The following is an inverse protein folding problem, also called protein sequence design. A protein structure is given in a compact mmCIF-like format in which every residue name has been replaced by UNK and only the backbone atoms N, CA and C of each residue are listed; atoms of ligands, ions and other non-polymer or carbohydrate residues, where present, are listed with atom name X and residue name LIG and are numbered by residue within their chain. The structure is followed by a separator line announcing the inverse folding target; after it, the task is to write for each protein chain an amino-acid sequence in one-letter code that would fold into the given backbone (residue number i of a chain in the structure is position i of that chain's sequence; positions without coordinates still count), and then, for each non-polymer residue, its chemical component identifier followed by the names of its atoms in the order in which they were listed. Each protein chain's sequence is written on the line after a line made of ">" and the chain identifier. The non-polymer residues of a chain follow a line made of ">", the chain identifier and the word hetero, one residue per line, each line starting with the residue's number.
data_IF_116816041474
#
_entry.id   IF_116816041474
#
_cell.length_a   1.000
_cell.length_b   1.000
_cell.length_c   1.000
_cell.angle_alpha   90.00
_cell.angle_beta   90.00
_cell.angle_gamma   90.00
#
_symmetry.space_group_name_H-M   'P 1'
#
loop_
_entity.id
_entity.type
_entity.pdbx_description
1 polymer ?
#
# COMPACT_ATOMS: atom_id res chain seq x y z
N UNK A 1 -18.97 -1.43 17.16
CA UNK A 1 -19.57 -2.38 16.61
C UNK A 1 -20.07 -2.04 15.35
N UNK A 2 -20.17 -0.95 14.14
CA UNK A 2 -20.60 -0.65 13.14
C UNK A 2 -19.24 -0.96 12.40
N UNK A 3 -17.94 -0.75 12.73
CA UNK A 3 -16.56 -0.87 12.20
C UNK A 3 -16.73 -2.39 11.39
N UNK A 4 -16.89 -3.16 13.06
CA UNK A 4 -16.86 -4.51 13.15
C UNK A 4 -17.90 -5.17 11.88
N UNK A 5 -18.88 -4.46 11.69
CA UNK A 5 -19.92 -5.52 10.77
C UNK A 5 -19.42 -5.00 9.27
N UNK A 6 -18.69 -3.46 9.11
CA UNK A 6 -18.56 -3.51 7.99
C UNK A 6 -17.00 -4.32 7.77
N UNK A 7 -16.68 -4.16 8.00
CA UNK A 7 -14.99 -5.01 8.16
C UNK A 7 -15.24 -6.17 7.97
N UNK A 8 -16.30 -7.15 8.31
CA UNK A 8 -16.13 -8.51 8.62
C UNK A 8 -17.41 -8.54 6.81
N UNK A 9 -17.94 -7.96 7.04
CA UNK A 9 -18.56 -8.22 5.51
C UNK A 9 -18.21 -8.28 4.00
N UNK A 10 -16.78 -7.00 4.42
CA UNK A 10 -15.66 -6.82 3.00
C UNK A 10 -15.17 -8.58 3.34
N UNK A 11 -14.98 -8.87 4.30
CA UNK A 11 -13.84 -9.90 4.38
C UNK A 11 -14.82 -11.26 3.64
N UNK A 12 -16.23 -11.14 4.00
CA UNK A 12 -17.11 -11.76 3.52
C UNK A 12 -17.04 -11.96 2.13
N UNK A 13 -17.39 -10.36 1.44
CA UNK A 13 -17.57 -10.25 0.06
C UNK A 13 -16.45 -10.68 -0.89
N UNK A 14 -14.92 -10.77 0.05
CA UNK A 14 -14.01 -10.90 -1.09
C UNK A 14 -13.25 -12.30 -0.92
N UNK A 15 -13.45 -12.80 0.10
CA UNK A 15 -12.73 -14.21 0.40
C UNK A 15 -13.91 -15.25 1.17
N UNK A 16 -15.28 -14.96 1.31
CA UNK A 16 -15.94 -15.64 1.84
C UNK A 16 -16.03 -15.98 2.92
N UNK A 17 -16.41 -16.66 4.01
CA UNK A 17 -16.72 -16.97 5.20
C UNK A 17 -15.32 -17.53 6.33
N UNK A 18 -14.64 -18.07 5.44
CA UNK A 18 -13.25 -18.17 5.29
C UNK A 18 -12.20 -16.86 6.44
N UNK A 19 -12.77 -16.03 5.32
CA UNK A 19 -12.18 -14.56 5.52
C UNK A 19 -12.72 -13.69 6.42
N UNK A 20 -14.11 -13.76 6.59
CA UNK A 20 -14.88 -13.20 7.47
C UNK A 20 -14.66 -13.88 8.94
N UNK A 21 -14.42 -14.81 9.25
CA UNK A 21 -14.17 -14.94 10.43
C UNK A 21 -12.76 -15.14 10.83
N UNK A 22 -11.68 -15.19 10.11
CA UNK A 22 -10.63 -14.63 10.42
C UNK A 22 -10.77 -13.36 10.54
N UNK A 23 -10.63 -12.21 9.59
CA UNK A 23 -10.46 -10.98 9.33
C UNK A 23 -11.38 -10.47 10.99
N UNK A 24 -13.12 -11.07 11.08
CA UNK A 24 -13.30 -11.24 12.58
C UNK A 24 -12.71 -10.90 13.84
N UNK A 25 -12.12 -12.23 13.91
CA UNK A 25 -11.26 -12.78 14.83
C UNK A 25 -10.28 -11.91 15.40
N UNK A 26 -9.28 -11.19 14.45
CA UNK A 26 -8.42 -10.23 14.45
C UNK A 26 -8.67 -8.93 14.68
N UNK A 27 -9.70 -8.13 14.25
CA UNK A 27 -10.34 -7.07 14.85
C UNK A 27 -10.96 -7.00 16.39
N UNK A 28 -11.58 -8.18 16.57
CA UNK A 28 -12.06 -8.51 17.93
C UNK A 28 -10.90 -8.60 18.98
N UNK A 29 -9.32 -9.65 18.40
CA UNK A 29 -8.51 -9.65 19.21
C UNK A 29 -7.67 -8.26 19.85
N UNK A 30 -8.12 -6.83 18.44
CA UNK A 30 -7.60 -5.86 18.81
C UNK A 30 -8.30 -5.25 19.67
N UNK A 31 -9.85 -5.04 19.02
CA UNK A 31 -10.50 -4.17 20.52
C UNK A 31 -10.72 -5.34 21.97
N UNK A 32 -10.75 -6.28 22.05
CA UNK A 32 -10.35 -6.88 23.72
C UNK A 32 -8.69 -6.28 23.79
N UNK A 33 -7.65 -6.55 23.39
CA UNK A 33 -6.15 -5.94 23.56
C UNK A 33 -6.25 -4.35 24.13
N UNK A 34 -7.52 -3.37 24.15
CA UNK A 34 -7.91 -2.19 24.27
C UNK A 34 -6.90 -1.27 23.68
N UNK A 35 -6.27 -1.72 22.07
CA UNK A 35 -5.65 -1.30 21.20
C UNK A 35 -6.50 -0.33 19.98
N UNK A 36 -7.91 0.08 20.65
CA UNK A 36 -8.73 0.03 19.33
C UNK A 36 -8.25 1.91 18.73
N UNK A 37 -7.84 2.49 19.54
CA UNK A 37 -7.63 3.79 19.38
C UNK A 37 -6.47 3.80 18.30
N UNK A 38 -5.36 3.05 18.79
CA UNK A 38 -4.07 3.23 18.13
C UNK A 38 -4.65 2.50 16.57
N UNK A 39 -5.25 1.25 16.49
CA UNK A 39 -5.59 0.69 15.80
C UNK A 39 -6.05 1.75 14.59
N UNK A 40 -6.93 2.57 14.58
CA UNK A 40 -7.42 3.69 14.54
C UNK A 40 -6.91 4.75 13.70
N UNK A 41 -5.78 5.17 14.37
CA UNK A 41 -4.56 5.96 14.10
C UNK A 41 -3.54 5.15 12.93
N UNK A 42 -3.43 4.05 12.92
CA UNK A 42 -2.49 3.19 11.96
C UNK A 42 -3.22 3.17 10.54
N UNK A 43 -4.48 2.60 10.74
CA UNK A 43 -5.35 2.90 9.56
C UNK A 43 -5.91 3.93 8.96
N UNK A 44 -6.38 5.27 9.52
CA UNK A 44 -6.25 6.21 8.96
C UNK A 44 -4.55 6.48 8.02
N UNK A 45 -3.86 6.73 8.88
CA UNK A 45 -2.18 7.29 8.28
C UNK A 45 -2.00 6.01 7.25
N UNK A 46 -2.09 4.58 6.93
CA UNK A 46 -2.08 3.56 6.25
C UNK A 46 -3.21 3.91 5.11
N UNK A 47 -4.40 4.19 4.98
CA UNK A 47 -5.35 4.09 3.93
C UNK A 47 -4.82 5.49 3.15
N UNK A 48 -4.83 7.01 4.02
CA UNK A 48 -4.50 7.92 3.52
C UNK A 48 -2.64 7.99 2.34
N UNK A 49 -1.93 7.26 3.21
CA UNK A 49 -0.73 7.22 2.26
C UNK A 49 -1.18 6.29 1.10
N UNK A 50 -1.92 4.89 1.25
CA UNK A 50 -2.19 4.35 -0.36
C UNK A 50 -3.20 4.80 -0.87
N UNK A 51 -4.11 5.94 -0.70
CA UNK A 51 -5.04 6.34 -1.11
C UNK A 51 -3.80 7.77 -2.04
N UNK A 52 -2.93 8.18 -1.96
CA UNK A 52 -2.49 9.24 -1.92
C UNK A 52 -1.44 8.68 -3.23
N UNK A 53 -0.65 7.85 -2.96
CA UNK A 53 0.23 6.87 -3.22
C UNK A 53 -0.03 6.05 -4.64
N UNK A 54 -1.19 5.35 -4.54
CA UNK A 54 -2.33 4.70 -5.73
C UNK A 54 -2.32 5.59 -6.84
N UNK A 55 -3.17 6.96 -6.54
CA UNK A 55 -3.17 8.06 -7.45
C UNK A 55 -2.53 8.49 -8.24
N UNK A 56 -1.18 8.84 -7.14
CA UNK A 56 -0.04 9.38 -7.78
C UNK A 56 0.96 8.64 -8.85
N UNK A 57 1.13 7.38 -8.13
CA UNK A 57 1.68 5.98 -9.10
C UNK A 57 1.18 5.48 -10.12
N UNK A 58 -0.50 5.39 -10.30
CA UNK A 58 -0.81 5.06 -11.47
C UNK A 58 -0.70 6.49 -12.76
N UNK A 59 -1.32 7.54 -12.15
CA UNK A 59 -1.24 8.80 -12.33
C UNK A 59 0.21 8.90 -13.54
N UNK A 60 1.76 9.05 -12.60
CA UNK A 60 2.58 8.91 -13.19
C UNK A 60 3.16 8.01 -13.75
N UNK A 61 2.36 6.29 -13.84
CA UNK A 61 2.89 5.06 -14.29
C UNK A 61 2.53 5.61 -15.44
N UNK A 62 1.17 5.97 -16.04
CA UNK A 62 0.46 6.37 -17.33
C UNK A 62 0.57 6.98 -18.32
N UNK A 63 1.20 8.06 -17.48
CA UNK A 63 1.88 9.13 -18.32
C UNK A 63 3.25 8.46 -18.79
N UNK A 64 4.21 8.02 -17.94
CA UNK A 64 5.15 7.57 -18.06
C UNK A 64 5.57 6.00 -19.30
N UNK A 65 4.43 5.37 -19.56
CA UNK A 65 4.39 4.19 -20.23
C UNK A 65 3.84 4.68 -21.66
N UNK A 66 3.34 5.54 -21.73
CA UNK A 66 3.32 6.59 -23.25
C UNK A 66 4.28 6.50 -24.05
N UNK A 67 5.90 6.27 -23.82
CA UNK A 67 7.39 6.28 -24.27
C UNK A 67 7.84 5.47 -23.89
N UNK A 68 8.47 4.64 -24.73
CA UNK A 68 9.54 3.94 -24.20
C UNK A 68 10.67 3.98 -23.86
N UNK A 69 11.34 5.51 -23.82
CA UNK A 69 12.10 6.52 -23.29
C UNK A 69 11.73 6.84 -22.20
N UNK A 70 10.77 6.88 -21.34
CA UNK A 70 10.01 7.43 -20.24
C UNK A 70 9.62 6.24 -19.72
N UNK A 71 9.45 5.40 -20.02
CA UNK A 71 9.14 3.94 -19.11
C UNK A 71 10.47 3.11 -18.91
N UNK A 72 11.00 3.26 -19.71
CA UNK A 72 12.64 2.80 -19.11
C UNK A 72 13.21 3.70 -18.34
N UNK A 73 13.42 5.13 -18.07
CA UNK A 73 13.92 6.13 -17.15
C UNK A 73 13.00 5.81 -15.93
N UNK A 74 12.00 6.29 -15.83
CA UNK A 74 10.90 5.84 -14.18
C UNK A 74 11.19 4.35 -13.81
N UNK A 75 11.11 3.43 -14.97
CA UNK A 75 11.31 1.64 -13.87
C UNK A 75 12.51 1.88 -13.54
N UNK A 76 13.59 2.15 -14.20
CA UNK A 76 15.73 2.70 -13.88
C UNK A 76 14.96 3.60 -12.41
N UNK A 77 14.52 4.75 -12.07
CA UNK A 77 14.17 5.33 -11.18
C UNK A 77 14.04 4.57 -9.86
N UNK A 78 12.67 3.71 -10.46
CA UNK A 78 11.97 2.99 -9.03
C UNK A 78 12.79 1.86 -8.75
N UNK A 79 13.31 1.01 -9.40
CA UNK A 79 14.32 0.48 -9.10
C UNK A 79 15.90 0.75 -7.87
N UNK A 80 16.14 1.76 -8.59
CA UNK A 80 17.02 2.33 -7.70
C UNK A 80 16.48 2.93 -6.50
N UNK A 81 15.64 3.23 -6.74
CA UNK A 81 15.03 3.99 -4.75
C UNK A 81 14.49 2.69 -4.22
N UNK A 82 14.19 1.70 -5.11
CA UNK A 82 13.63 0.49 -4.28
C UNK A 82 14.68 -0.67 -3.63
N UNK A 83 15.83 -0.11 -4.20
CA UNK A 83 17.22 -0.83 -3.60
C UNK A 83 17.78 0.05 -2.05
N UNK A 84 17.02 1.20 -1.45
CA UNK A 84 16.94 1.80 -0.67
C UNK A 84 16.65 1.28 1.06
N UNK A 85 17.40 0.93 1.78
CA UNK A 85 16.30 0.41 3.00
C UNK A 85 15.37 1.71 3.03
N UNK A 86 14.46 1.03 4.09
CA UNK A 86 13.47 1.82 4.01
C UNK A 86 13.00 3.45 4.92
N UNK A 87 13.88 2.75 5.73
CA UNK A 87 14.77 3.98 6.83
C UNK A 87 15.25 5.06 6.26
N UNK A 88 15.99 5.28 5.35
CA UNK A 88 16.47 6.51 4.17
C UNK A 88 15.42 7.54 3.76
N UNK A 89 14.17 6.90 3.18
CA UNK A 89 12.58 7.86 3.38
C UNK A 89 12.66 8.73 4.65
N UNK A 90 12.08 7.86 5.54
CA UNK A 90 11.81 8.53 6.94
C UNK A 90 12.99 9.84 7.25
N UNK A 91 14.71 9.60 7.25
CA UNK A 91 15.20 10.41 7.97
C UNK A 91 14.94 11.96 7.40
N UNK A 92 15.29 12.22 6.22
CA UNK A 92 15.14 13.27 5.54
C UNK A 92 13.82 13.93 5.54
N UNK A 93 12.60 13.88 5.60
CA UNK A 93 11.45 14.14 6.23
C UNK A 93 10.80 14.53 7.46
N UNK A 94 11.66 13.67 8.56
CA UNK A 94 12.07 13.75 9.74
C UNK A 94 12.67 15.55 9.87
N UNK A 95 13.82 15.78 9.61
CA UNK A 95 14.69 16.23 9.50
C UNK A 95 14.17 17.92 9.06
N UNK A 96 12.98 18.10 8.00
CA UNK A 96 12.22 18.73 7.66
C UNK A 96 11.29 19.57 8.41
N UNK A 97 9.98 18.46 8.56
CA UNK A 97 9.27 18.05 9.38
C UNK A 97 9.08 17.97 11.42
N UNK A 98 10.34 17.47 11.55
CA UNK A 98 10.44 17.35 13.07
C UNK A 98 9.48 15.85 13.48
N UNK A 99 9.41 15.22 14.51
CA UNK A 99 9.14 13.25 14.71
C UNK A 99 7.35 13.83 14.97
N UNK A 100 6.64 13.77 13.86
CA UNK A 100 5.31 13.77 13.78
C UNK A 100 4.67 13.09 12.99
N UNK A 101 3.49 12.73 13.32
CA UNK A 101 3.01 11.74 12.29
C UNK A 101 2.51 12.09 10.80
N UNK A 102 2.46 13.46 10.78
CA UNK A 102 2.46 13.44 9.32
C UNK A 102 3.92 13.61 8.25
N UNK A 103 4.71 12.82 8.99
CA UNK A 103 6.03 13.01 8.67
C UNK A 103 6.14 11.80 8.15
N UNK A 104 5.55 10.87 8.86
CA UNK A 104 5.22 9.23 8.99
C UNK A 104 4.63 8.96 7.39
N UNK A 105 3.75 9.76 7.66
CA UNK A 105 2.69 9.93 6.03
C UNK A 105 3.44 10.33 5.40
N UNK A 106 3.99 11.50 5.16
CA UNK A 106 4.66 11.60 3.86
C UNK A 106 5.96 10.86 3.36
N UNK A 107 5.88 10.05 4.58
CA UNK A 107 7.41 8.93 4.07
C UNK A 107 6.58 7.92 3.32
N UNK A 108 5.66 7.23 4.18
CA UNK A 108 4.70 6.22 3.49
C UNK A 108 4.80 7.13 2.20
N UNK A 109 3.76 8.09 1.91
CA UNK A 109 3.32 8.33 0.67
C UNK A 109 4.66 8.44 -0.44
N UNK A 110 5.97 8.63 -0.08
CA UNK A 110 7.23 8.64 -0.68
C UNK A 110 7.51 7.42 -1.21
N UNK A 111 7.02 6.33 0.08
CA UNK A 111 7.89 4.72 -0.17
C UNK A 111 6.79 3.98 -0.93
N UNK A 112 6.11 4.61 -1.41
CA UNK A 112 4.63 3.74 -1.48
C UNK A 112 4.15 3.76 -2.83
N UNK A 113 4.32 5.06 -3.61
CA UNK A 113 3.80 5.33 -5.02
C UNK A 113 4.93 4.85 -5.96
N UNK A 114 6.42 3.88 -5.40
CA UNK A 114 6.95 3.40 -6.14
C UNK A 114 6.38 2.17 -6.59
N UNK A 115 5.82 1.12 -6.26
CA UNK A 115 5.16 0.17 -6.42
C UNK A 115 4.02 0.42 -7.57
N UNK A 116 3.24 1.64 -7.42
CA UNK A 116 2.26 1.16 -8.08
C UNK A 116 2.76 2.36 -9.23
N UNK A 117 3.78 3.02 -9.02
CA UNK A 117 3.93 3.28 -10.42
C UNK A 117 5.17 2.18 -11.47
N UNK A 118 5.29 1.74 -10.95
CA UNK A 118 6.36 0.30 -11.19
C UNK A 118 5.38 -0.38 -11.97
N UNK A 119 4.37 -1.28 -11.27
CA UNK A 119 3.16 -2.16 -11.74
C UNK A 119 2.40 -1.43 -12.86
N UNK A 120 2.02 -0.30 -12.40
CA UNK A 120 1.50 0.62 -13.89
C UNK A 120 1.76 0.90 -15.14
N UNK A 121 3.31 1.08 -14.88
CA UNK A 121 4.36 0.88 -15.94
C UNK A 121 4.08 -0.49 -16.75
N UNK A 122 4.77 -1.30 -15.48
CA UNK A 122 4.55 -2.60 -16.43
C UNK A 122 3.60 -3.33 -16.66
N UNK A 123 2.09 -2.85 -16.57
CA UNK A 123 0.88 -3.67 -16.62
C UNK A 123 0.90 -3.00 -18.11
N UNK A 124 0.57 -1.47 -18.13
CA UNK A 124 0.88 -0.95 -19.77
C UNK A 124 1.65 -1.39 -20.77
N UNK A 125 2.68 -1.75 -20.61
CA UNK A 125 3.78 -2.40 -21.35
C UNK A 125 3.53 -3.48 -21.72
N UNK A 126 2.42 -4.34 -20.71
CA UNK A 126 2.32 -5.62 -21.24
C UNK A 126 1.33 -6.24 -22.41
N UNK A 127 0.33 -5.13 -23.10
CA UNK A 127 -0.25 -5.11 -23.76
C UNK A 127 0.36 -5.38 -25.03
N UNK A 128 -0.53 -6.46 -25.89
CA UNK A 128 0.66 -6.85 -26.85
C UNK A 128 0.22 -6.09 -28.21
N UNK A 129 1.37 -5.55 -29.03
CA UNK A 129 1.63 -4.49 -29.88
C UNK A 129 0.32 -4.91 -31.25
N UNK A 130 0.03 -6.13 -31.41
CA UNK A 130 -0.91 -6.39 -32.07
C UNK A 130 -2.63 -5.63 -31.91
N UNK A 131 -2.72 -5.62 -30.65
CA UNK A 131 -4.49 -5.11 -30.14
C UNK A 131 -4.03 -3.62 -30.66
N UNK A 132 -3.10 -2.63 -30.99
CA UNK A 132 -3.12 -1.48 -30.59
C UNK A 132 -3.26 -1.17 -32.20
N UNK A 133 -2.18 -2.18 -32.69
CA UNK A 133 -2.78 -2.33 -34.63
C UNK A 133 -3.94 -2.29 -35.24
N UNK A 134 -4.99 -3.31 -34.14
CA UNK A 134 -5.89 -3.69 -34.48
C UNK A 134 -7.21 -2.22 -33.85
N UNK A 135 -6.58 -1.86 -33.01
CA UNK A 135 -7.60 -0.77 -32.49
C UNK A 135 -7.27 0.50 -33.23
N UNK A 136 -5.87 0.76 -33.92
CA UNK A 136 -5.54 1.65 -34.92
C UNK A 136 -6.00 1.17 -36.03
N UNK A 137 -6.61 0.28 -37.03
CA UNK A 137 -6.56 -0.15 -38.23
C UNK A 137 -8.03 0.29 -38.32
N UNK A 138 -8.69 0.04 -36.89
CA UNK A 138 -10.53 0.36 -36.81
C UNK A 138 -10.74 1.62 -36.62
N UNK A 139 -9.96 2.28 -36.75
CA UNK A 139 -10.25 3.87 -36.57
C UNK A 139 -10.41 4.25 -34.89
N UNK A 140 -10.24 3.58 -34.01
CA UNK A 140 -10.39 4.17 -32.40
C UNK A 140 -9.43 5.07 -32.32
N UNK A 141 -9.45 6.04 -31.79
CA UNK A 141 -9.29 7.30 -30.87
C UNK A 141 -8.44 6.80 -30.21
N UNK A 142 -7.04 7.59 -29.72
CA UNK A 142 -5.89 7.38 -28.68
C UNK A 142 -7.17 6.96 -26.87
N UNK A 143 -7.80 7.99 -27.11
CA UNK A 143 -8.52 8.20 -25.69
C UNK A 143 -9.29 6.27 -25.69
N UNK A 144 -9.78 6.57 -26.66
CA UNK A 144 -10.95 4.94 -26.48
C UNK A 144 -10.25 3.69 -26.82
N UNK A 145 -8.60 4.05 -27.13
CA UNK A 145 -8.16 3.01 -27.41
C UNK A 145 -7.56 2.45 -25.41
N UNK A 146 -6.58 3.55 -25.06
CA UNK A 146 -6.79 3.46 -24.06
C UNK A 146 -7.65 3.21 -23.06
N UNK A 147 -9.07 3.58 -23.10
CA UNK A 147 -9.67 3.09 -21.65
C UNK A 147 -9.84 2.17 -21.88
N UNK A 148 -10.88 1.28 -23.71
CA UNK A 148 -11.32 0.10 -23.88
C UNK A 148 -10.59 -1.28 -24.46
N UNK A 149 -9.44 -0.66 -24.33
CA UNK A 149 -8.21 -1.66 -24.81
C UNK A 149 -7.05 -1.50 -23.47
N UNK A 150 -6.26 -0.68 -23.22
CA UNK A 150 -5.10 -1.19 -22.44
C UNK A 150 -5.37 -0.88 -21.35
N UNK A 151 -6.43 -0.06 -20.66
CA UNK A 151 -6.37 -0.20 -19.32
C UNK A 151 -7.29 -1.29 -18.35
N UNK A 152 -7.94 -1.43 -19.22
CA UNK A 152 -8.34 -3.06 -18.87
C UNK A 152 -7.37 -4.39 -18.92
N UNK A 153 -6.86 -4.20 -19.63
CA UNK A 153 -5.55 -5.29 -20.09
C UNK A 153 -4.53 -5.12 -19.08
N UNK A 154 -4.24 -4.08 -18.77
CA UNK A 154 -3.53 -3.50 -17.78
C UNK A 154 -3.75 -3.53 -16.51
N UNK A 155 -5.18 -4.27 -16.18
CA UNK A 155 -5.74 -3.67 -14.87
C UNK A 155 -5.19 -4.59 -13.60
N UNK A 156 -5.26 -6.03 -14.08
CA UNK A 156 -4.43 -6.54 -13.26
C UNK A 156 -3.01 -6.24 -12.53
N UNK A 157 -2.30 -5.89 -13.35
CA UNK A 157 -1.12 -5.78 -13.13
C UNK A 157 -1.45 -4.48 -11.95
N UNK A 158 -1.86 -3.14 -12.57
CA UNK A 158 -2.37 -2.60 -11.68
C UNK A 158 -3.26 -2.41 -10.37
N UNK A 159 -3.53 -3.38 -10.36
CA UNK A 159 -4.24 -4.16 -9.26
C UNK A 159 -3.28 -4.61 -8.07
N UNK A 160 -2.17 -5.33 -8.74
CA UNK A 160 -1.43 -6.01 -8.06
C UNK A 160 -0.12 -4.79 -7.40
N UNK A 161 -0.53 -3.92 -8.23
CA UNK A 161 0.51 -2.87 -7.58
C UNK A 161 -0.03 -1.39 -6.51
N UNK A 162 -1.48 -1.85 -6.73
CA UNK A 162 -1.87 -1.48 -5.50
C UNK A 162 -1.94 -2.24 -3.91
N UNK A 163 -2.03 -3.61 -4.77
CA UNK A 163 -1.54 -4.41 -3.27
C UNK A 163 -0.45 -4.25 -2.88
N UNK A 164 0.95 -4.25 -3.18
CA UNK A 164 2.41 -4.06 -2.73
C UNK A 164 1.95 -2.23 -2.42
N UNK A 165 1.56 -1.34 -3.07
CA UNK A 165 1.52 -0.11 -2.43
C UNK A 165 0.52 -0.22 -0.42
N UNK A 166 -0.55 -0.58 -0.80
CA UNK A 166 -0.78 -1.05 0.69
C UNK A 166 0.42 -1.88 1.80
N UNK A 167 1.04 -2.64 1.11
CA UNK A 167 2.00 -3.34 1.72
C UNK A 167 3.50 -2.69 2.73
N UNK A 168 3.61 -1.65 1.36
CA UNK A 168 4.58 -0.58 1.65
C UNK A 168 4.50 0.34 2.12
N UNK A 169 3.06 0.89 2.25
CA UNK A 169 2.37 2.11 3.20
C UNK A 169 2.53 1.42 4.33
N UNK A 170 1.74 0.20 4.78
CA UNK A 170 1.44 -0.10 6.32
C UNK A 170 3.19 -0.25 6.73
N UNK A 171 3.88 -1.01 6.16
CA UNK A 171 5.62 -1.21 6.75
C UNK A 171 6.22 -0.06 6.98
N UNK A 172 5.59 1.05 6.31
CA UNK A 172 6.23 2.54 6.59
C UNK A 172 5.83 2.74 7.69
N UNK A 173 4.79 2.96 7.97
CA UNK A 173 3.72 3.18 8.84
C UNK A 173 4.29 2.53 10.51
N UNK A 174 4.40 1.47 10.49
CA UNK A 174 5.00 0.52 11.41
C UNK A 174 6.28 1.60 11.77
N UNK A 175 7.02 1.60 10.75
CA UNK A 175 8.48 1.89 11.36
C UNK A 175 8.35 3.18 11.91
N UNK A 176 7.53 3.97 11.65
CA UNK A 176 7.24 5.60 12.39
C UNK A 176 7.30 5.20 13.93
N UNK A 177 7.08 3.97 14.40
CA UNK A 177 6.67 3.58 15.56
C UNK A 177 8.37 3.83 16.15
N UNK A 178 9.43 3.48 15.37
CA UNK A 178 10.72 3.80 15.82
C UNK A 178 11.41 5.24 16.09
N UNK A 179 10.58 6.18 15.39
CA UNK A 179 10.52 7.43 15.66
C UNK A 179 9.67 8.22 16.98
N UNK A 180 8.63 7.45 17.52
CA UNK A 180 8.05 7.76 18.65
C UNK A 180 6.47 8.39 18.08
N UNK A 181 5.93 7.96 17.08
CA UNK A 181 4.74 7.85 16.88
C UNK A 181 3.59 6.72 17.65
N UNK A 182 2.28 7.22 17.99
CA UNK A 182 1.27 6.69 18.96
C UNK A 182 0.62 5.67 18.00
N UNK A 183 1.05 4.76 17.36
CA UNK A 183 0.53 3.94 16.44
C UNK A 183 0.39 2.37 17.41
N UNK A 184 -0.10 1.65 16.43
CA UNK A 184 0.00 0.32 16.65
C UNK A 184 1.23 -0.67 17.21
N UNK A 185 2.31 0.25 15.65
CA UNK A 185 4.04 -0.23 15.92
C UNK A 185 4.93 0.16 16.99
N UNK A 186 3.91 1.12 17.72
CA UNK A 186 4.67 1.90 19.36
C UNK A 186 4.54 0.26 20.03
N UNK A 187 3.19 -0.34 20.45
CA UNK A 187 3.19 -1.02 20.96
C UNK A 187 3.86 -2.87 20.51
N UNK A 188 3.68 -3.07 19.23
CA UNK A 188 4.87 -3.87 19.03
C UNK A 188 6.23 -3.96 19.54
N UNK A 189 6.68 -2.85 19.15
CA UNK A 189 8.37 -2.15 19.80
C UNK A 189 8.25 -2.26 21.42
N UNK A 190 6.92 -1.88 21.50
CA UNK A 190 7.14 -2.06 23.32
C UNK A 190 7.14 -3.40 24.09
N UNK A 191 5.57 -3.75 23.11
CA UNK A 191 6.35 -5.38 23.46
C UNK A 191 7.42 -6.92 23.24
N UNK A 192 8.24 -6.03 21.89
CA UNK A 192 9.27 -7.08 21.52
C UNK A 192 10.30 -6.63 22.99
N UNK A 193 10.09 -5.02 23.49
CA UNK A 193 11.29 -4.91 24.71
C UNK A 193 10.83 -5.58 25.64
N UNK A 194 10.05 -6.11 26.06
CA UNK A 194 9.70 -6.63 27.24
C UNK A 194 10.29 -8.25 27.46
N UNK A 195 10.93 -8.57 28.21
CA UNK A 195 11.64 -9.48 28.71
C UNK A 195 10.59 -10.84 28.78
N UNK A 196 10.07 -11.40 27.69
CA UNK A 196 9.03 -12.61 28.02
C UNK A 196 7.98 -13.04 26.87
N UNK A 197 7.80 -14.29 26.90
CA UNK A 197 6.77 -14.64 25.91
C UNK A 197 5.74 -14.21 25.77
N UNK A 198 5.02 -13.96 26.69
CA UNK A 198 4.11 -12.97 26.76
C UNK A 198 4.48 -11.90 25.77
N UNK A 199 5.31 -10.89 25.92
CA UNK A 199 5.28 -9.96 25.55
C UNK A 199 4.98 -10.33 23.75
N UNK A 200 6.05 -11.25 22.95
CA UNK A 200 6.46 -11.80 21.89
C UNK A 200 5.30 -11.73 21.54
N UNK A 201 4.06 -12.62 22.04
CA UNK A 201 3.21 -13.16 21.63
C UNK A 201 1.96 -12.38 21.18
N UNK A 202 1.87 -11.10 22.01
CA UNK A 202 0.97 -9.79 21.83
C UNK A 202 1.69 -9.02 20.56
N UNK A 203 2.74 -9.05 20.35
CA UNK A 203 3.45 -8.34 19.06
C UNK A 203 3.15 -8.77 17.77
N UNK A 204 3.78 -10.47 17.64
CA UNK A 204 3.09 -10.92 16.89
C UNK A 204 1.74 -11.15 16.52
N UNK A 205 0.47 -11.40 17.48
CA UNK A 205 -0.67 -11.44 17.28
C UNK A 205 -1.20 -9.68 16.75
N UNK A 206 -0.66 -8.66 17.27
CA UNK A 206 -1.20 -7.17 16.76
C UNK A 206 -0.31 -7.06 15.32
N UNK A 207 0.69 -8.14 15.08
CA UNK A 207 1.23 -7.91 14.21
C UNK A 207 0.93 -8.22 12.59
N UNK A 208 0.10 -9.71 12.79
CA UNK A 208 -1.02 -10.53 12.22
C UNK A 208 -1.94 -9.78 12.14
N UNK A 209 -2.84 -9.51 12.81
CA UNK A 209 -4.08 -8.58 12.45
C UNK A 209 -3.46 -7.46 11.90
N UNK A 210 -2.51 -6.76 11.53
CA UNK A 210 -2.31 -5.73 11.25
C UNK A 210 -1.86 -5.96 9.40
N UNK A 211 -1.00 -7.04 9.47
CA UNK A 211 -0.75 -7.76 8.07
C UNK A 211 -2.28 -8.25 7.35
N UNK A 212 -3.52 -8.78 7.99
CA UNK A 212 -4.31 -9.49 7.62
C UNK A 212 -5.59 -8.49 7.04
N UNK A 213 -5.38 -6.69 7.40
CA UNK A 213 -6.46 -5.36 7.24
C UNK A 213 -5.81 -5.35 5.90
N UNK A 214 -4.34 -5.46 5.26
CA UNK A 214 -4.00 -5.12 4.18
C UNK A 214 -4.42 -6.03 3.10
#
# INVERSE_FOLDING_TARGET
>A
VSTFILVMGAGYIVGGIRSAIIVGGLILFIALSEYWDRALITAYMATFAVLVSAFLGITVGSVCAQNQGTSRAILAVCDFFQTFPSFIYLIPVILLFGITDTSVMIAAIVYAVIPATRYTVEGLNSVPTSLHEAGTMSGVSRAQRWINIELPLALPHIMLGINQTVVFALFMVILGALIGTIDLGQIIMGALSKKGGAGIGLALGIFVSFMCLA
#
